data_IF_642888766253
#
_entry.id   IF_642888766253
#
_cell.length_a   1.000
_cell.length_b   1.000
_cell.length_c   1.000
_cell.angle_alpha   90.00
_cell.angle_beta   90.00
_cell.angle_gamma   90.00
#
_symmetry.space_group_name_H-M   'P 1'
#
loop_
_entity.id
_entity.type
_entity.pdbx_description
1 polymer ?
#
# COMPACT_ATOMS: atom_id res chain seq x y z
N UNK A 1 -19.73 -13.05 -0.75
CA UNK A 1 -18.90 -13.76 -0.02
C UNK A 1 -17.72 -14.22 -0.13
N UNK A 2 -16.55 -13.79 0.19
CA UNK A 2 -15.28 -14.94 -0.06
C UNK A 2 -15.31 -15.98 1.41
N UNK A 3 -15.00 -17.22 1.34
CA UNK A 3 -15.09 -18.02 2.15
C UNK A 3 -13.47 -17.52 2.87
N UNK A 4 -14.37 -17.91 4.23
CA UNK A 4 -13.19 -17.48 5.56
C UNK A 4 -11.36 -17.87 4.95
N UNK A 5 -11.21 -19.00 4.74
CA UNK A 5 -10.29 -19.65 3.91
C UNK A 5 -9.72 -19.01 3.01
N UNK A 6 -10.49 -18.29 1.73
CA UNK A 6 -9.86 -17.62 0.95
C UNK A 6 -9.65 -15.40 1.32
N UNK A 7 -10.46 -15.78 2.65
CA UNK A 7 -10.11 -14.16 3.42
C UNK A 7 -9.17 -14.17 3.99
N UNK A 8 -8.65 -15.26 4.37
CA UNK A 8 -7.17 -15.40 4.98
C UNK A 8 -5.73 -15.44 4.10
N UNK A 9 -5.92 -16.57 2.79
CA UNK A 9 -5.00 -16.31 1.87
C UNK A 9 -4.84 -15.02 1.65
N UNK A 10 -5.52 -14.26 0.93
CA UNK A 10 -5.33 -13.17 0.65
C UNK A 10 -5.30 -12.14 1.66
N UNK A 11 -5.68 -11.84 2.57
CA UNK A 11 -5.08 -10.65 3.48
C UNK A 11 -3.19 -10.90 3.77
N UNK A 12 -3.14 -12.58 4.45
CA UNK A 12 -1.64 -12.99 4.70
C UNK A 12 -0.62 -12.28 3.58
N UNK A 13 -1.19 -12.98 2.10
CA UNK A 13 -0.51 -12.34 0.64
C UNK A 13 -0.75 -10.71 0.37
N UNK A 14 -1.80 -10.11 0.88
CA UNK A 14 -1.22 -7.97 1.12
C UNK A 14 -0.77 -8.31 2.35
N UNK A 15 -0.81 -8.74 3.37
CA UNK A 15 0.05 -8.34 4.12
C UNK A 15 1.59 -8.60 3.76
N UNK A 16 2.30 -9.62 3.17
CA UNK A 16 3.50 -10.09 2.83
C UNK A 16 4.18 -8.81 1.61
N UNK A 17 3.10 -9.04 0.61
CA UNK A 17 3.17 -7.49 -0.43
C UNK A 17 3.63 -6.44 0.23
N UNK A 18 2.81 -6.01 1.41
CA UNK A 18 3.08 -4.77 1.74
C UNK A 18 4.60 -4.38 2.65
N UNK A 19 4.66 -5.80 3.44
CA UNK A 19 5.95 -5.92 3.86
C UNK A 19 6.94 -5.44 2.81
N UNK A 20 7.05 -6.14 1.83
CA UNK A 20 7.83 -5.97 0.33
C UNK A 20 8.02 -4.67 0.02
N UNK A 21 6.84 -3.61 0.77
CA UNK A 21 7.09 -2.33 -0.20
C UNK A 21 6.58 -2.29 -1.65
N UNK A 22 5.55 -3.63 -2.03
CA UNK A 22 4.78 -3.59 -3.26
C UNK A 22 3.65 -3.11 -3.32
N UNK A 23 3.29 -1.88 -3.71
CA UNK A 23 1.75 -1.30 -3.65
C UNK A 23 1.21 -2.31 -4.41
N UNK A 24 -0.27 -2.48 -4.15
CA UNK A 24 -1.12 -3.23 -4.70
C UNK A 24 -2.21 -3.34 -4.54
N UNK A 25 -3.43 -3.69 -5.39
CA UNK A 25 -5.13 -3.73 -5.18
C UNK A 25 -5.47 -4.60 -4.81
N UNK A 26 -6.80 -5.10 -4.21
CA UNK A 26 -7.55 -6.29 -4.09
C UNK A 26 -8.99 -6.34 -4.52
N UNK A 27 -8.81 -7.14 -5.55
CA UNK A 27 -10.60 -6.99 -6.31
C UNK A 27 -11.77 -8.12 -5.25
N UNK A 28 -13.41 -8.02 -5.17
CA UNK A 28 -13.96 -8.28 -4.67
C UNK A 28 -14.23 -10.21 -4.61
N UNK A 29 -13.47 -10.13 -5.48
CA UNK A 29 -13.15 -11.75 -5.78
C UNK A 29 -11.71 -12.55 -5.22
N UNK A 30 -11.03 -11.99 -4.27
CA UNK A 30 -9.81 -11.70 -3.43
C UNK A 30 -8.15 -11.95 -4.77
N UNK A 31 -8.76 -11.58 -5.88
CA UNK A 31 -7.53 -11.64 -6.46
C UNK A 31 -6.39 -9.62 -6.68
N UNK A 32 -5.47 -9.90 -6.20
CA UNK A 32 -4.46 -8.99 -6.06
C UNK A 32 -4.03 -8.52 -7.55
N UNK A 33 -3.64 -7.51 -7.67
CA UNK A 33 -3.26 -6.74 -8.98
C UNK A 33 -2.08 -5.78 -8.51
N UNK A 34 -1.06 -6.00 -9.10
CA UNK A 34 0.58 -4.82 -9.16
C UNK A 34 0.19 -4.26 -9.96
N UNK A 35 0.82 -2.90 -9.85
CA UNK A 35 1.08 -1.78 -10.94
C UNK A 35 2.64 -2.17 -11.12
N UNK A 36 3.12 -2.43 -12.36
CA UNK A 36 4.60 -2.08 -12.74
C UNK A 36 5.02 -1.42 -13.94
N UNK A 37 5.93 -0.38 -14.27
CA UNK A 37 6.28 0.07 -14.93
C UNK A 37 5.91 -0.65 -16.44
N UNK A 38 6.37 -1.94 -16.57
CA UNK A 38 6.03 -2.74 -17.68
C UNK A 38 4.74 -3.37 -17.93
N UNK A 39 3.61 -3.11 -17.04
CA UNK A 39 2.50 -3.50 -17.06
C UNK A 39 1.81 -3.82 -15.83
N UNK A 40 0.60 -4.59 -15.73
CA UNK A 40 0.23 -5.30 -14.73
C UNK A 40 0.21 -6.59 -14.46
N UNK A 41 0.55 -7.18 -13.38
CA UNK A 41 0.84 -8.42 -12.56
C UNK A 41 -0.51 -8.68 -11.71
N UNK A 42 -1.17 -10.21 -11.91
CA UNK A 42 -2.58 -10.40 -11.77
C UNK A 42 -1.70 -11.46 -10.88
N UNK A 43 -2.19 -11.40 -9.11
CA UNK A 43 -1.82 -12.53 -8.59
C UNK A 43 -3.14 -13.18 -8.01
N UNK A 44 -2.98 -14.37 -8.65
CA UNK A 44 -4.57 -15.25 -7.37
C UNK A 44 -4.16 -16.09 -6.31
N UNK A 45 -3.95 -15.37 -5.08
CA UNK A 45 -3.64 -16.38 -3.86
C UNK A 45 -4.09 -17.71 -3.66
N UNK A 46 -5.17 -17.69 -3.98
CA UNK A 46 -6.25 -19.00 -3.52
C UNK A 46 -5.52 -20.15 -4.93
N UNK A 47 -5.48 -19.76 -6.12
CA UNK A 47 -4.94 -20.92 -6.82
C UNK A 47 -3.41 -21.12 -7.25
N UNK A 48 -2.85 -20.42 -6.34
CA UNK A 48 -1.43 -20.02 -6.40
C UNK A 48 -0.90 -19.57 -7.74
N UNK A 49 -1.45 -18.65 -8.55
CA UNK A 49 -1.54 -18.27 -10.07
C UNK A 49 -0.50 -16.69 -10.15
N UNK A 50 -0.36 -16.85 -10.95
CA UNK A 50 -0.03 -15.67 -11.59
C UNK A 50 0.14 -14.92 -13.00
N UNK A 51 -0.63 -13.97 -13.00
CA UNK A 51 -0.74 -13.59 -14.58
C UNK A 51 -0.03 -12.19 -15.29
N UNK A 52 0.21 -12.11 -16.47
CA UNK A 52 1.46 -11.02 -16.57
C UNK A 52 0.68 -11.01 -18.37
N UNK A 53 0.48 -9.94 -19.01
CA UNK A 53 0.47 -9.67 -20.14
C UNK A 53 -0.54 -11.06 -21.10
N UNK A 54 -1.49 -11.54 -20.28
CA UNK A 54 -2.15 -12.94 -20.92
C UNK A 54 -1.15 -14.33 -20.66
N UNK A 55 -0.02 -14.11 -20.27
CA UNK A 55 0.28 -15.28 -19.74
C UNK A 55 -0.06 -16.24 -18.62
N UNK A 56 -0.22 -17.01 -18.47
CA UNK A 56 0.09 -17.55 -16.56
C UNK A 56 0.52 -18.41 -16.39
N UNK A 57 1.07 -18.51 -15.06
CA UNK A 57 2.19 -19.35 -14.80
C UNK A 57 1.74 -19.92 -13.34
N UNK A 58 1.75 -20.88 -12.61
CA UNK A 58 1.92 -21.49 -12.01
C UNK A 58 2.92 -20.76 -10.90
N UNK A 59 2.88 -20.40 -9.72
CA UNK A 59 3.80 -19.20 -9.06
C UNK A 59 2.89 -18.79 -7.57
N UNK A 60 3.79 -18.62 -6.49
CA UNK A 60 3.14 -18.33 -5.17
C UNK A 60 3.71 -16.47 -4.98
N UNK A 61 3.68 -16.17 -3.84
CA UNK A 61 4.37 -15.06 -3.65
C UNK A 61 5.85 -14.75 -4.04
N UNK A 62 7.19 -15.20 -3.82
CA UNK A 62 8.19 -15.18 -4.09
C UNK A 62 8.17 -15.08 -5.85
N UNK A 63 7.21 -15.67 -6.71
CA UNK A 63 6.89 -15.29 -7.83
C UNK A 63 6.60 -14.04 -8.17
N UNK A 64 5.89 -13.73 -7.73
CA UNK A 64 5.46 -12.08 -7.96
C UNK A 64 6.09 -10.96 -7.50
N UNK A 65 6.98 -11.76 -6.29
CA UNK A 65 8.25 -10.58 -5.81
C UNK A 65 9.00 -10.48 -6.93
N UNK A 66 9.83 -11.29 -7.19
CA UNK A 66 10.63 -11.83 -8.16
C UNK A 66 10.25 -11.15 -9.74
N UNK A 67 9.21 -11.12 -9.98
CA UNK A 67 8.18 -10.52 -11.09
C UNK A 67 8.00 -8.91 -11.52
N UNK A 68 7.73 -8.79 -10.44
CA UNK A 68 7.48 -7.29 -9.77
C UNK A 68 8.87 -6.73 -10.00
N UNK A 69 9.83 -7.25 -9.16
CA UNK A 69 11.26 -6.36 -9.42
C UNK A 69 11.75 -6.84 -10.71
N UNK A 70 11.92 -7.54 -11.79
CA UNK A 70 12.32 -7.56 -12.44
C UNK A 70 11.65 -6.75 -13.72
N UNK A 71 10.10 -6.64 -13.76
CA UNK A 71 9.44 -5.51 -14.61
C UNK A 71 10.06 -3.68 -13.91
N UNK A 72 10.74 -3.77 -12.63
CA UNK A 72 10.60 -2.44 -12.36
C UNK A 72 9.16 -1.94 -11.62
N UNK A 73 9.61 -1.96 -10.38
CA UNK A 73 7.81 -1.15 -9.54
C UNK A 73 7.94 0.32 -10.32
N UNK A 74 6.42 1.04 -10.50
CA UNK A 74 6.27 1.92 -11.13
C UNK A 74 6.42 2.86 -9.54
N UNK A 75 8.05 3.32 -9.57
CA UNK A 75 7.79 4.18 -8.04
C UNK A 75 7.50 5.35 -8.32
N UNK A 76 6.09 5.37 -8.05
CA UNK A 76 5.90 6.72 -6.86
C UNK A 76 4.99 5.78 -6.00
N UNK A 77 5.29 5.99 -4.74
CA UNK A 77 4.14 5.36 -3.26
C UNK A 77 2.94 5.57 -3.58
N UNK A 78 2.30 6.01 -4.20
CA UNK A 78 1.20 6.04 -5.25
C UNK A 78 0.26 5.69 -3.34
N UNK A 79 -0.17 6.97 -2.85
CA UNK A 79 -0.85 6.83 -1.54
C UNK A 79 -1.88 5.51 -1.93
N UNK A 80 -1.63 4.84 -0.54
CA UNK A 80 -3.15 4.11 -0.81
C UNK A 80 -4.24 4.34 -1.12
N UNK A 81 -4.57 3.88 -2.38
CA UNK A 81 -6.35 4.82 -2.72
C UNK A 81 -7.16 4.00 -1.86
N UNK A 82 -7.61 4.08 -0.55
CA UNK A 82 -8.06 3.33 0.62
C UNK A 82 -9.50 3.78 -0.04
N UNK A 83 -10.45 2.93 0.64
CA UNK A 83 -12.05 3.69 -0.07
C UNK A 83 -11.96 4.65 1.08
N UNK A 84 -12.40 6.19 0.75
CA UNK A 84 -12.45 7.00 1.30
C UNK A 84 -12.74 7.15 3.06
N UNK A 85 -14.05 6.31 3.31
CA UNK A 85 -14.08 5.58 4.67
C UNK A 85 -12.95 4.91 5.50
N UNK A 86 -11.63 4.68 4.95
CA UNK A 86 -10.68 3.18 5.25
C UNK A 86 -9.32 4.41 6.00
N UNK A 87 -9.09 4.42 7.38
CA UNK A 87 -8.32 4.70 7.97
C UNK A 87 -7.04 4.00 7.91
N UNK A 88 -6.12 4.49 7.58
CA UNK A 88 -4.46 3.69 7.40
C UNK A 88 -3.69 4.16 8.70
N UNK A 89 -2.61 3.73 9.17
CA UNK A 89 -1.73 3.95 10.04
C UNK A 89 -0.71 5.02 9.55
N UNK A 90 -0.97 5.50 8.26
CA UNK A 90 -0.30 6.80 8.07
C UNK A 90 -1.02 7.95 8.21
N UNK A 91 -2.38 7.70 8.36
CA UNK A 91 -3.51 8.58 8.24
C UNK A 91 -3.25 9.19 10.06
N UNK A 92 -3.13 7.63 11.02
CA UNK A 92 -3.30 8.01 12.03
C UNK A 92 -1.76 8.87 12.82
N UNK A 93 -0.79 8.34 11.71
CA UNK A 93 0.39 9.67 12.66
C UNK A 93 0.03 10.74 11.94
N UNK A 94 -0.08 11.28 10.76
CA UNK A 94 -0.82 12.38 10.16
C UNK A 94 -1.31 12.90 11.22
N UNK A 95 -2.53 12.52 11.42
CA UNK A 95 -3.80 13.32 12.50
C UNK A 95 -2.65 13.07 13.92
N UNK A 96 -2.06 12.85 14.53
CA UNK A 96 -1.50 12.57 16.01
C UNK A 96 -0.71 13.48 15.60
N UNK A 97 0.01 13.84 14.91
CA UNK A 97 1.73 14.82 14.36
C UNK A 97 0.72 16.55 14.15
N UNK A 98 -0.58 16.27 13.77
CA UNK A 98 -1.33 17.55 13.61
C UNK A 98 -1.95 18.14 14.85
N UNK A 99 -2.17 16.96 15.90
CA UNK A 99 -2.65 17.41 17.66
C UNK A 99 -2.19 18.58 17.94
N UNK A 100 -1.05 18.64 17.73
CA UNK A 100 -0.26 19.66 18.92
C UNK A 100 -0.41 20.91 18.02
N UNK A 101 -0.74 21.09 16.74
CA UNK A 101 -0.78 22.66 16.23
C UNK A 101 -1.82 23.48 15.89
N UNK A 102 -2.76 22.94 16.30
CA UNK A 102 -4.76 23.55 16.21
C UNK A 102 -4.65 25.19 16.69
N UNK A 103 -3.61 25.32 17.34
CA UNK A 103 -3.92 26.51 18.00
C UNK A 103 -3.02 27.68 17.53
N UNK A 104 -2.23 27.84 16.72
CA UNK A 104 -1.26 28.47 16.13
C UNK A 104 -1.58 29.41 15.27
N UNK A 105 -3.01 29.14 13.92
CA UNK A 105 -2.93 29.78 12.87
C UNK A 105 -4.40 30.35 12.98
N UNK A 106 -4.13 32.08 13.32
CA UNK A 106 -5.25 32.47 13.19
C UNK A 106 -5.89 32.89 12.22
N UNK A 107 -4.71 33.14 10.60
CA UNK A 107 -5.62 33.50 9.59
C UNK A 107 -4.96 32.82 8.42
N UNK A 108 -5.42 31.27 8.05
CA UNK A 108 -4.94 29.81 7.36
C UNK A 108 -5.87 29.69 6.19
N UNK A 109 -4.51 30.19 4.98
CA UNK A 109 -5.08 30.52 3.50
C UNK A 109 -4.83 28.70 3.57
N UNK A 110 -5.79 28.49 1.97
CA UNK A 110 -5.96 26.98 1.86
C UNK A 110 -4.54 26.46 1.25
N UNK A 111 -3.89 27.19 1.04
CA UNK A 111 -2.32 27.12 0.20
C UNK A 111 -1.18 26.75 1.57
N UNK A 112 -1.46 27.56 2.91
CA UNK A 112 -0.99 26.98 4.24
C UNK A 112 -1.39 25.94 4.34
N UNK A 113 -2.77 25.48 4.87
CA UNK A 113 -3.27 24.30 5.10
C UNK A 113 -2.50 23.20 4.39
N UNK A 114 -2.67 23.34 2.61
CA UNK A 114 -2.19 22.31 1.92
C UNK A 114 -0.87 21.90 1.79
N UNK A 115 0.12 23.12 2.36
CA UNK A 115 1.89 22.96 3.07
C UNK A 115 1.84 22.37 4.11
N UNK A 116 0.64 21.86 5.34
CA UNK A 116 1.20 21.84 6.57
C UNK A 116 0.75 20.52 6.69
N UNK A 117 -0.56 20.09 6.03
CA UNK A 117 -1.12 18.71 5.45
C UNK A 117 0.20 18.23 4.98
N UNK A 118 1.19 18.25 3.84
CA UNK A 118 2.11 17.59 3.32
C UNK A 118 3.36 17.40 4.21
N UNK A 119 3.38 18.03 5.36
CA UNK A 119 4.47 18.38 6.31
C UNK A 119 4.00 16.71 7.25
N UNK A 120 2.65 17.19 7.90
CA UNK A 120 2.47 16.17 8.81
C UNK A 120 2.39 14.64 8.13
N UNK A 121 2.21 14.42 6.62
CA UNK A 121 2.58 13.37 6.09
C UNK A 121 3.77 12.39 5.91
N UNK A 122 4.72 13.75 5.56
CA UNK A 122 6.17 13.66 5.56
C UNK A 122 6.78 13.10 7.03
N UNK A 123 6.17 13.39 8.38
CA UNK A 123 6.27 12.95 9.43
C UNK A 123 5.53 11.81 10.02
N UNK A 124 4.76 11.44 9.23
CA UNK A 124 4.42 9.77 9.66
C UNK A 124 4.83 8.83 8.48
N UNK A 125 5.54 9.24 7.29
CA UNK A 125 6.36 8.53 6.09
C UNK A 125 7.64 8.01 7.42
N UNK A 126 8.56 9.40 7.93
CA UNK A 126 9.43 8.82 8.68
C UNK A 126 9.19 7.78 9.97
N UNK A 127 8.30 8.52 10.61
CA UNK A 127 7.88 7.50 11.72
C UNK A 127 7.95 5.87 11.02
N UNK A 128 6.93 5.52 10.07
CA UNK A 128 7.07 4.51 9.20
C UNK A 128 8.18 3.67 8.81
N UNK A 129 8.96 4.62 8.74
CA UNK A 129 10.35 4.18 8.31
C UNK A 129 10.82 3.84 9.30
N UNK A 130 10.96 4.15 9.99
CA UNK A 130 11.72 4.07 11.76
C UNK A 130 11.38 2.55 12.12
N UNK A 131 10.33 2.45 12.12
CA UNK A 131 9.66 1.43 12.52
C UNK A 131 10.27 -0.29 11.52
N UNK A 132 10.38 0.29 10.75
CA UNK A 132 10.82 -0.70 9.93
C UNK A 132 12.15 -0.93 9.95
N UNK A 133 13.11 0.33 10.80
CA UNK A 133 14.46 -0.30 10.90
C UNK A 133 14.75 -0.83 12.56
N UNK A 134 13.73 -0.90 13.22
CA UNK A 134 13.25 -1.44 14.67
C UNK A 134 13.34 -2.73 14.72
N UNK A 135 13.10 -3.49 13.60
CA UNK A 135 12.82 -4.78 13.80
C UNK A 135 13.87 -5.72 13.51
N UNK A 136 15.13 -5.46 13.69
CA UNK A 136 16.41 -6.02 13.64
C UNK A 136 16.73 -6.48 14.49
#
# INVERSE_FOLDING_TARGET
MLSDKKQELVSESSRQLNALGINHTIDVCGTITVQTKQGKVIFFPTKNKIQYKGTVTAGGLNNVKNLVESLGVSGEIAPQKNKPDEITLRDYFAARAMQSEWDVYPDVTDETLNKVAKLYYRMADAMMKARENNNG
#
